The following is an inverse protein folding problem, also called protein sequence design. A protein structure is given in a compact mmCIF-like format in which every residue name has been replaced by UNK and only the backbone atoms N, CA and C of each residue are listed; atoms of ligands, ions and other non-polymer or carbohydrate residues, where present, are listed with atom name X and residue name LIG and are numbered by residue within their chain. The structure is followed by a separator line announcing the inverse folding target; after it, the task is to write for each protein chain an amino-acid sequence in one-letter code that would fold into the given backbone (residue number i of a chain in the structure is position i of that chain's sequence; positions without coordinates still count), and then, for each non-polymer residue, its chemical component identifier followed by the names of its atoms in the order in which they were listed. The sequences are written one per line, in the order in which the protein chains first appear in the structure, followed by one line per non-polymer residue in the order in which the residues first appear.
data_IF_519570279782
#
_entry.id   IF_519570279782
#
_cell.length_a   1.000
_cell.length_b   1.000
_cell.length_c   1.000
_cell.angle_alpha   90.00
_cell.angle_beta   90.00
_cell.angle_gamma   90.00
#
_symmetry.space_group_name_H-M   'P 1'
#
loop_
_entity.id
_entity.type
_entity.pdbx_description
1 polymer ?
#
# COMPACT_ATOMS: atom_id res chain seq x y z
N UNK A 1 -12.55 -29.69 15.36
CA UNK A 1 -12.87 -28.68 16.12
C UNK A 1 -14.15 -27.66 15.08
N UNK A 2 -14.94 -27.57 15.75
CA UNK A 2 -15.82 -26.68 14.94
C UNK A 2 -15.80 -25.51 14.63
N UNK A 3 -15.40 -24.62 13.53
CA UNK A 3 -15.44 -23.10 13.31
C UNK A 3 -16.56 -22.65 13.74
N UNK A 4 -16.27 -21.59 14.72
CA UNK A 4 -17.54 -20.66 15.45
C UNK A 4 -17.15 -19.67 14.85
N UNK A 5 -16.38 -18.88 14.48
CA UNK A 5 -15.81 -17.19 13.68
C UNK A 5 -15.74 -17.63 12.48
N UNK A 6 -16.32 -17.55 11.48
CA UNK A 6 -16.02 -17.72 10.01
C UNK A 6 -15.03 -16.32 9.30
N UNK A 7 -15.81 -15.20 10.06
CA UNK A 7 -14.53 -13.85 9.10
C UNK A 7 -13.45 -13.71 10.16
N UNK A 8 -12.94 -14.27 11.79
CA UNK A 8 -11.58 -13.86 12.19
C UNK A 8 -10.78 -15.52 11.35
N UNK A 9 -11.77 -16.59 10.94
CA UNK A 9 -10.80 -17.96 10.09
C UNK A 9 -10.10 -17.23 9.05
N UNK A 10 -11.06 -16.65 8.01
CA UNK A 10 -10.59 -16.01 6.68
C UNK A 10 -9.65 -15.43 7.56
N UNK A 11 -10.01 -13.82 8.12
CA UNK A 11 -8.91 -13.46 8.22
C UNK A 11 -7.77 -13.75 8.62
N UNK A 12 -7.82 -14.49 9.71
CA UNK A 12 -6.27 -15.68 9.70
C UNK A 12 -5.73 -15.94 8.96
N UNK A 13 -6.33 -17.09 7.67
CA UNK A 13 -5.50 -17.60 6.75
C UNK A 13 -5.17 -16.39 5.61
N UNK A 14 -6.11 -15.23 5.41
CA UNK A 14 -5.61 -14.51 4.57
C UNK A 14 -4.14 -13.91 4.88
N UNK A 15 -3.72 -13.03 6.58
CA UNK A 15 -2.82 -12.85 6.79
C UNK A 15 -1.66 -13.78 7.34
N UNK A 16 -2.24 -14.91 7.06
CA UNK A 16 -0.81 -15.99 7.31
C UNK A 16 -0.56 -15.81 6.02
N UNK A 17 -1.73 -16.26 4.84
CA UNK A 17 -1.49 -16.61 3.24
C UNK A 17 -0.43 -15.03 2.66
N UNK A 18 -0.43 -14.05 3.09
CA UNK A 18 -0.22 -12.72 2.23
C UNK A 18 1.48 -12.95 3.60
N UNK A 19 1.04 -13.18 4.47
CA UNK A 19 2.48 -12.98 5.75
C UNK A 19 3.79 -13.66 5.79
N UNK A 20 3.16 -14.99 4.80
CA UNK A 20 4.83 -15.98 4.41
C UNK A 20 4.63 -15.75 2.75
N UNK A 21 3.68 -14.76 2.12
CA UNK A 21 3.91 -14.83 0.70
C UNK A 21 4.94 -13.59 0.82
N UNK A 22 4.90 -12.68 1.57
CA UNK A 22 6.21 -11.68 1.82
C UNK A 22 7.65 -11.70 2.17
N UNK A 23 7.21 -12.94 3.10
CA UNK A 23 8.43 -13.39 3.52
C UNK A 23 9.41 -14.43 2.59
N UNK A 24 8.37 -15.24 2.19
CA UNK A 24 8.97 -15.88 1.01
C UNK A 24 9.57 -15.03 -0.43
N UNK A 25 8.86 -14.34 -0.57
CA UNK A 25 9.57 -13.25 -1.89
C UNK A 25 10.73 -12.49 -1.30
N UNK A 26 10.55 -12.40 -0.34
CA UNK A 26 11.72 -11.11 0.54
C UNK A 26 13.19 -12.17 0.79
N UNK A 27 12.89 -13.15 1.58
CA UNK A 27 13.88 -14.34 2.01
C UNK A 27 14.46 -15.23 0.90
N UNK A 28 13.43 -15.55 -0.15
CA UNK A 28 13.56 -16.74 -1.18
C UNK A 28 12.67 -17.88 -0.68
N UNK A 29 13.21 -18.85 -1.54
CA UNK A 29 12.23 -20.06 -1.73
C UNK A 29 12.80 -21.07 -0.45
N UNK A 30 12.48 -21.49 0.44
CA UNK A 30 12.61 -22.20 1.45
C UNK A 30 13.26 -23.64 1.01
N UNK A 31 14.15 -24.10 2.10
CA UNK A 31 15.14 -25.26 1.37
C UNK A 31 14.52 -26.84 0.41
N UNK A 32 13.14 -26.94 0.95
CA UNK A 32 12.33 -28.22 0.52
C UNK A 32 11.79 -27.62 -0.80
N UNK A 33 11.67 -26.33 -1.13
CA UNK A 33 10.84 -26.04 -2.52
C UNK A 33 12.19 -25.68 -3.33
N UNK A 34 13.29 -25.41 -3.36
CA UNK A 34 14.46 -25.67 -3.87
C UNK A 34 15.10 -26.70 -4.07
N UNK A 35 14.88 -27.99 -3.05
CA UNK A 35 15.06 -29.31 -3.54
C UNK A 35 14.37 -29.97 -4.81
N UNK A 36 12.83 -29.11 -4.27
CA UNK A 36 11.94 -30.15 -5.43
C UNK A 36 12.20 -29.46 -6.33
N UNK A 37 12.53 -28.14 -6.72
CA UNK A 37 12.72 -27.86 -7.96
C UNK A 37 13.75 -28.06 -8.54
N UNK A 38 15.31 -28.82 -7.93
CA UNK A 38 16.27 -29.30 -8.43
C UNK A 38 15.63 -30.74 -9.28
N UNK A 39 15.01 -31.87 -8.50
CA UNK A 39 14.14 -32.77 -8.94
C UNK A 39 13.76 -32.54 -10.01
N UNK A 40 13.38 -31.33 -10.87
CA UNK A 40 12.80 -30.95 -12.39
C UNK A 40 13.76 -30.17 -12.95
N UNK A 41 15.30 -30.28 -12.54
CA UNK A 41 16.22 -29.55 -13.29
C UNK A 41 16.03 -28.06 -13.33
N UNK A 42 15.46 -27.68 -12.22
CA UNK A 42 14.83 -26.23 -12.34
C UNK A 42 15.42 -25.61 -11.23
N UNK A 43 15.98 -24.41 -11.69
CA UNK A 43 17.52 -23.24 -10.97
C UNK A 43 15.95 -22.45 -9.84
N UNK A 44 15.99 -22.37 -8.54
CA UNK A 44 14.70 -21.67 -8.01
C UNK A 44 15.60 -20.91 -6.90
N UNK A 45 16.42 -20.02 -7.69
CA UNK A 45 17.64 -18.98 -7.07
C UNK A 45 16.52 -17.68 -7.47
N UNK A 46 16.13 -16.99 -6.05
CA UNK A 46 15.76 -15.52 -5.84
C UNK A 46 15.83 -15.29 -4.50
N UNK A 47 15.46 -13.64 -3.95
CA UNK A 47 15.61 -13.34 -2.65
C UNK A 47 16.64 -12.49 -2.58
N UNK A 48 16.32 -11.07 -2.18
CA UNK A 48 16.54 -9.52 -1.67
C UNK A 48 17.57 -9.53 -0.54
N UNK A 49 18.74 -8.56 -0.95
CA UNK A 49 19.87 -8.53 0.64
C UNK A 49 18.63 -8.20 1.74
N UNK A 50 19.11 -8.86 2.88
CA UNK A 50 18.42 -8.28 4.04
C UNK A 50 19.20 -6.73 4.58
N UNK A 51 20.65 -6.66 4.61
CA UNK A 51 21.22 -5.39 4.86
C UNK A 51 21.20 -5.64 6.63
N UNK A 52 21.47 -4.60 7.08
CA UNK A 52 21.57 -5.00 8.78
C UNK A 52 20.31 -3.55 9.67
N UNK A 53 20.32 -3.96 10.71
CA UNK A 53 18.51 -2.88 11.50
C UNK A 53 19.23 -1.49 11.50
N UNK A 54 20.84 -1.72 11.21
CA UNK A 54 21.07 0.43 10.99
C UNK A 54 20.86 0.70 9.56
N UNK A 55 21.07 -0.31 8.43
CA UNK A 55 21.60 -0.09 7.07
C UNK A 55 20.02 -1.39 6.30
N UNK A 56 19.14 -1.46 6.92
CA UNK A 56 18.29 -2.28 6.22
C UNK A 56 18.00 -2.21 4.72
N UNK A 57 18.29 -3.83 4.32
CA UNK A 57 18.07 -4.16 2.98
C UNK A 57 16.89 -4.13 2.89
N UNK A 58 16.46 -4.25 0.65
CA UNK A 58 15.00 -4.51 0.46
C UNK A 58 14.40 -5.41 1.09
N UNK A 59 14.95 -6.44 1.70
CA UNK A 59 14.29 -7.72 2.25
C UNK A 59 13.64 -7.42 3.67
N UNK A 60 14.47 -6.42 4.07
CA UNK A 60 14.06 -6.18 6.17
C UNK A 60 12.49 -6.00 6.44
N UNK A 61 11.75 -5.10 5.36
CA UNK A 61 10.77 -4.34 5.87
C UNK A 61 10.02 -5.77 5.58
N UNK A 62 9.10 -5.86 4.17
CA UNK A 62 8.72 -7.09 3.96
C UNK A 62 9.20 -8.54 4.98
N UNK A 63 9.89 -8.87 5.70
CA UNK A 63 10.10 -9.71 6.06
C UNK A 63 9.96 -9.59 7.27
N UNK A 64 10.25 -8.74 8.35
CA UNK A 64 9.40 -8.57 9.42
C UNK A 64 7.99 -7.99 9.12
N UNK A 65 7.42 -7.71 8.56
CA UNK A 65 5.97 -6.94 8.50
C UNK A 65 5.26 -8.34 8.00
N UNK A 66 5.73 -9.52 6.84
CA UNK A 66 5.31 -10.71 7.25
C UNK A 66 5.56 -11.25 7.79
N UNK A 67 6.52 -11.50 9.17
CA UNK A 67 6.44 -12.17 9.84
C UNK A 67 5.29 -11.98 10.97
N UNK A 68 4.73 -10.66 11.39
CA UNK A 68 3.85 -10.05 12.08
C UNK A 68 2.86 -10.18 11.82
N UNK A 69 2.99 -10.62 10.66
CA UNK A 69 1.53 -10.34 10.06
C UNK A 69 0.96 -12.22 9.63
N UNK A 70 1.75 -13.01 9.69
CA UNK A 70 2.21 -14.23 9.91
C UNK A 70 1.29 -15.12 11.89
N UNK A 71 2.16 -14.01 12.52
CA UNK A 71 2.18 -14.40 13.62
C UNK A 71 0.58 -14.12 14.72
N UNK A 72 -0.06 -12.81 14.11
CA UNK A 72 -1.32 -12.35 14.14
C UNK A 72 -2.49 -12.74 13.64
N UNK A 73 -1.81 -13.33 12.23
CA UNK A 73 -3.20 -14.18 11.57
C UNK A 73 -3.41 -15.66 12.63
N UNK A 74 -1.87 -15.93 12.57
CA UNK A 74 -1.84 -17.25 13.30
C UNK A 74 -2.75 -17.34 14.74
N UNK A 75 -2.68 -16.37 15.52
CA UNK A 75 -3.09 -15.93 16.82
C UNK A 75 -4.81 -15.46 16.24
N UNK A 76 -5.10 -14.65 15.23
CA UNK A 76 -6.57 -14.76 14.86
C UNK A 76 -7.70 -16.17 14.03
N UNK A 77 -6.83 -16.98 13.77
CA UNK A 77 -7.38 -17.96 13.07
C UNK A 77 -7.35 -18.98 14.22
N UNK A 78 -6.51 -18.95 15.21
CA UNK A 78 -7.10 -19.58 16.76
C UNK A 78 -7.88 -19.50 17.24
N UNK A 79 -8.43 -17.83 17.56
CA UNK A 79 -9.35 -17.57 17.91
C UNK A 79 -10.82 -17.87 17.03
N UNK A 80 -10.82 -17.75 15.52
CA UNK A 80 -11.52 -18.53 14.83
C UNK A 80 -12.33 -19.41 15.28
N UNK A 81 -11.45 -20.58 16.23
CA UNK A 81 -12.15 -21.69 16.73
C UNK A 81 -12.36 -21.47 17.93
N UNK A 82 -11.92 -20.87 18.75
CA UNK A 82 -12.42 -20.66 20.03
C UNK A 82 -13.41 -19.25 20.63
N UNK A 83 -13.74 -18.61 19.34
CA UNK A 83 -14.92 -17.40 19.68
C UNK A 83 -16.21 -17.76 19.97
N UNK A 84 -16.97 -17.23 21.05
CA UNK A 84 -18.24 -17.45 21.37
C UNK A 84 -19.02 -16.77 20.31
N UNK A 85 -18.98 -16.08 19.55
CA UNK A 85 -19.37 -14.80 18.30
C UNK A 85 -19.77 -15.93 17.09
N UNK A 86 -20.60 -16.34 16.55
CA UNK A 86 -20.82 -17.20 15.30
C UNK A 86 -21.00 -15.96 14.27
N UNK A 87 -20.31 -16.19 12.99
CA UNK A 87 -20.49 -15.41 11.75
C UNK A 87 -21.06 -16.89 10.37
N UNK A 88 -21.23 -16.32 9.66
CA UNK A 88 -21.11 -17.41 8.43
C UNK A 88 -19.82 -17.57 8.05
N UNK A 89 -19.84 -18.86 7.06
CA UNK A 89 -18.60 -19.14 6.86
C UNK A 89 -18.00 -18.23 5.17
N UNK A 90 -19.44 -18.31 4.71
CA UNK A 90 -19.47 -17.50 3.20
C UNK A 90 -19.27 -15.93 3.56
N UNK A 91 -18.25 -15.39 3.89
CA UNK A 91 -17.81 -14.19 4.07
C UNK A 91 -17.35 -13.32 3.16
N UNK A 92 -17.46 -13.73 2.20
CA UNK A 92 -16.63 -12.85 0.46
C UNK A 92 -17.16 -13.81 -0.85
N UNK A 93 -18.36 -13.33 -1.94
CA UNK A 93 -18.58 -13.47 -2.76
C UNK A 93 -17.40 -14.17 -3.83
N UNK A 94 -16.99 -14.80 -3.43
CA UNK A 94 -15.71 -15.54 -4.23
C UNK A 94 -16.09 -15.75 -5.66
N UNK A 95 -15.57 -14.88 -6.75
CA UNK A 95 -15.45 -15.42 -8.53
C UNK A 95 -15.01 -16.00 -9.38
N UNK A 96 -14.40 -17.05 -8.84
CA UNK A 96 -13.73 -17.94 -9.47
C UNK A 96 -13.43 -18.03 -10.97
N UNK A 97 -14.29 -18.10 -11.51
CA UNK A 97 -14.31 -17.30 -13.36
C UNK A 97 -13.46 -16.49 -13.36
N UNK A 98 -13.13 -15.32 -12.74
CA UNK A 98 -12.70 -13.95 -13.26
C UNK A 98 -11.04 -14.51 -12.70
N UNK A 99 -10.72 -15.39 -12.03
CA UNK A 99 -9.18 -15.83 -11.71
C UNK A 99 -8.95 -16.43 -13.28
N UNK A 100 -9.98 -17.40 -13.71
CA UNK A 100 -9.36 -18.53 -15.05
C UNK A 100 -9.36 -16.98 -16.16
N UNK A 101 -10.24 -16.58 -16.05
CA UNK A 101 -10.35 -15.41 -17.14
C UNK A 101 -8.97 -14.42 -16.96
N UNK A 102 -8.63 -13.69 -16.23
CA UNK A 102 -7.50 -13.19 -15.78
C UNK A 102 -6.25 -13.90 -16.07
N UNK A 103 -5.90 -15.31 -15.67
CA UNK A 103 -4.89 -16.11 -16.08
C UNK A 103 -4.67 -16.37 -17.45
N UNK A 104 -5.77 -16.80 -18.40
CA UNK A 104 -5.72 -16.83 -19.34
C UNK A 104 -5.35 -15.87 -19.99
N UNK A 105 -5.70 -14.28 -19.92
CA UNK A 105 -5.28 -13.46 -20.52
C UNK A 105 -4.18 -13.07 -19.95
N UNK A 106 -3.41 -13.29 -18.91
CA UNK A 106 -2.05 -12.77 -18.53
C UNK A 106 -1.32 -13.96 -19.29
N UNK A 107 -1.69 -15.36 -18.96
CA UNK A 107 -0.74 -15.67 -19.95
C UNK A 107 -0.76 -15.41 -21.54
N UNK A 108 -1.90 -15.07 -22.06
CA UNK A 108 -1.94 -14.30 -23.36
C UNK A 108 -0.88 -13.52 -23.15
N UNK A 109 -1.27 -12.34 -22.91
CA UNK A 109 -0.16 -11.41 -22.56
C UNK A 109 1.29 -12.00 -22.44
N UNK A 110 1.66 -12.84 -21.50
CA UNK A 110 3.04 -13.00 -21.24
C UNK A 110 3.66 -13.84 -22.69
N UNK A 111 3.13 -14.52 -23.41
CA UNK A 111 3.14 -15.29 -24.86
C UNK A 111 3.00 -13.96 -26.20
N UNK A 112 2.80 -13.09 -26.01
CA UNK A 112 2.48 -12.14 -27.03
C UNK A 112 3.18 -10.52 -26.72
N UNK A 113 4.04 -10.66 -25.71
CA UNK A 113 4.83 -9.37 -25.51
C UNK A 113 5.36 -9.16 -26.82
N UNK A 114 5.15 -7.44 -27.20
CA UNK A 114 5.86 -7.24 -28.62
C UNK A 114 7.20 -6.85 -27.88
N UNK A 115 7.79 -6.70 -29.17
CA UNK A 115 9.53 -6.79 -28.83
C UNK A 115 9.42 -4.93 -28.59
N UNK A 116 11.00 -4.65 -27.89
CA UNK A 116 10.57 -3.13 -27.78
C UNK A 116 10.95 -1.75 -28.76
N UNK A 117 11.28 -2.86 -29.94
CA UNK A 117 11.27 -1.47 -31.03
C UNK A 117 9.85 -1.81 -31.41
N UNK A 118 8.96 -2.60 -31.39
CA UNK A 118 7.25 -2.48 -31.69
C UNK A 118 6.90 -1.37 -31.70
N UNK A 119 5.75 -1.54 -32.92
CA UNK A 119 5.28 -0.24 -32.87
C UNK A 119 4.13 0.39 -31.75
N UNK A 120 4.21 1.76 -31.36
CA UNK A 120 3.80 2.33 -30.05
C UNK A 120 2.18 1.63 -29.84
N UNK A 121 1.63 1.32 -30.83
CA UNK A 121 0.21 0.93 -30.86
C UNK A 121 0.18 -0.53 -30.52
N UNK A 122 1.49 -1.37 -30.74
CA UNK A 122 1.30 -2.74 -30.36
C UNK A 122 1.80 -2.59 -28.81
N UNK A 123 2.14 -1.90 -28.14
CA UNK A 123 3.04 -1.82 -26.58
C UNK A 123 1.53 -1.29 -26.31
N UNK A 124 0.86 -0.26 -26.57
CA UNK A 124 -0.36 0.25 -25.81
C UNK A 124 -1.38 -0.87 -25.49
N UNK A 125 -1.54 -1.41 -26.35
CA UNK A 125 -2.07 -2.68 -26.91
C UNK A 125 -2.42 -4.19 -26.26
N UNK A 126 -0.94 -4.25 -26.21
CA UNK A 126 -0.13 -5.08 -24.77
C UNK A 126 -0.85 -4.82 -23.22
N UNK A 127 -0.43 -3.84 -23.15
CA UNK A 127 -0.29 -3.10 -21.64
C UNK A 127 -1.56 -3.12 -21.35
N UNK A 128 -2.79 -2.54 -22.40
CA UNK A 128 -4.13 -2.75 -21.71
C UNK A 128 -4.21 -4.00 -21.56
N UNK A 129 -4.04 -4.95 -22.51
CA UNK A 129 -4.18 -6.76 -22.34
C UNK A 129 -3.75 -7.28 -21.14
N UNK A 130 -2.17 -6.69 -20.99
CA UNK A 130 -2.08 -7.45 -19.43
C UNK A 130 -2.68 -6.42 -18.30
N UNK A 131 -2.85 -5.13 -18.34
CA UNK A 131 -4.03 -4.40 -17.74
C UNK A 131 -5.29 -5.09 -16.99
N UNK A 132 -5.96 -5.58 -17.92
CA UNK A 132 -7.37 -6.41 -18.12
C UNK A 132 -7.38 -7.18 -17.11
N UNK A 133 -5.63 -8.00 -17.53
CA UNK A 133 -5.44 -9.70 -16.85
C UNK A 133 -5.44 -9.26 -15.08
N UNK A 134 -4.90 -8.54 -14.85
CA UNK A 134 -4.85 -7.67 -13.46
C UNK A 134 -5.82 -7.42 -12.57
N UNK A 135 -6.94 -6.39 -13.86
CA UNK A 135 -7.91 -6.00 -13.17
C UNK A 135 -9.11 -7.23 -13.29
N UNK A 136 -9.40 -8.61 -13.98
CA UNK A 136 -9.65 -9.37 -13.30
C UNK A 136 -9.56 -10.55 -12.54
N UNK A 137 -8.34 -10.16 -12.19
CA UNK A 137 -7.54 -11.06 -10.82
C UNK A 137 -7.61 -10.16 -9.74
N UNK A 138 -8.09 -9.09 -9.64
CA UNK A 138 -8.24 -8.30 -8.37
C UNK A 138 -9.91 -8.10 -8.53
N UNK A 139 -10.45 -8.19 -9.44
CA UNK A 139 -12.30 -8.07 -9.45
C UNK A 139 -13.08 -9.63 -8.95
N UNK A 140 -11.75 -10.58 -8.97
CA UNK A 140 -12.85 -12.04 -8.60
C UNK A 140 -12.70 -11.98 -7.18
N UNK A 141 -12.05 -11.01 -6.33
CA UNK A 141 -11.69 -11.07 -4.94
C UNK A 141 -12.96 -10.53 -4.28
N UNK A 142 -14.15 -10.20 -3.87
CA UNK A 142 -14.63 -9.53 -2.76
C UNK A 142 -15.20 -8.08 -3.54
N UNK A 143 -15.89 -7.31 -3.01
CA UNK A 143 -16.71 -5.82 -3.67
C UNK A 143 -15.75 -5.27 -3.93
N UNK A 144 -16.59 -4.56 -4.84
CA UNK A 144 -16.18 -3.16 -5.77
C UNK A 144 -15.00 -2.25 -4.36
N UNK A 145 -15.22 -2.29 -3.80
CA UNK A 145 -14.45 -0.76 -3.07
C UNK A 145 -12.70 -2.07 -2.46
N UNK A 146 -12.51 -3.46 -2.57
CA UNK A 146 -11.52 -3.91 -2.56
C UNK A 146 -10.41 -3.79 -3.54
N UNK A 147 -11.01 -4.49 -4.73
CA UNK A 147 -10.10 -4.35 -6.07
C UNK A 147 -10.08 -2.55 -6.74
N UNK A 148 -10.52 -1.98 -6.01
CA UNK A 148 -10.70 -0.02 -6.79
C UNK A 148 -9.53 -0.13 -5.82
N UNK A 149 -9.43 -0.41 -4.45
CA UNK A 149 -8.38 0.09 -3.52
C UNK A 149 -6.98 -0.67 -3.97
N UNK A 150 -6.61 -1.75 -4.15
CA UNK A 150 -5.76 -2.57 -4.57
C UNK A 150 -5.28 -1.88 -6.31
N UNK A 151 -6.29 -1.37 -6.94
CA UNK A 151 -5.92 -1.25 -8.16
C UNK A 151 -4.98 0.53 -7.88
N UNK A 152 -5.68 1.02 -6.93
CA UNK A 152 -5.06 2.06 -6.74
C UNK A 152 -3.71 1.98 -6.20
N UNK A 153 -3.52 1.42 -5.29
CA UNK A 153 -1.88 1.15 -4.66
C UNK A 153 -0.47 0.79 -5.97
N UNK A 154 -1.88 -0.02 -6.99
CA UNK A 154 -0.58 -0.53 -8.06
C UNK A 154 -0.49 0.28 -8.72
N UNK A 155 -1.45 1.25 -9.46
CA UNK A 155 -1.36 2.53 -10.08
C UNK A 155 -0.21 3.79 -9.50
N UNK A 156 -0.22 4.09 -8.39
CA UNK A 156 0.23 4.44 -7.13
C UNK A 156 1.82 4.26 -7.73
N UNK A 157 2.20 2.85 -7.56
CA UNK A 157 3.47 2.43 -7.68
C UNK A 157 4.11 2.93 -9.38
N UNK A 158 2.97 2.58 -10.04
CA UNK A 158 3.88 2.82 -11.85
C UNK A 158 3.52 4.73 -11.72
N UNK A 159 2.67 4.98 -11.26
CA UNK A 159 2.41 6.67 -11.28
C UNK A 159 3.44 7.70 -10.54
N UNK A 160 4.54 6.85 -9.20
CA UNK A 160 5.53 7.28 -8.45
C UNK A 160 6.60 7.94 -9.23
N UNK A 161 7.27 7.37 -10.49
CA UNK A 161 7.86 7.79 -11.11
C UNK A 161 8.28 8.65 -11.85
N UNK A 162 6.86 8.94 -12.92
CA UNK A 162 6.77 10.03 -13.51
C UNK A 162 6.27 11.23 -12.98
N UNK A 163 5.08 11.00 -12.11
CA UNK A 163 4.50 12.09 -11.42
C UNK A 163 5.28 12.59 -10.43
N UNK A 164 6.00 11.96 -9.50
CA UNK A 164 6.37 12.30 -8.22
C UNK A 164 5.99 12.32 -7.03
N UNK A 165 6.14 12.09 -5.72
CA UNK A 165 5.32 11.68 -4.73
C UNK A 165 4.38 12.46 -4.58
N UNK A 166 4.06 13.19 -4.66
CA UNK A 166 3.14 14.73 -4.13
C UNK A 166 1.61 13.80 -5.37
N UNK A 167 2.27 14.06 -6.59
CA UNK A 167 0.69 13.40 -7.12
C UNK A 167 0.38 11.98 -7.52
N UNK A 168 1.93 11.42 -7.19
CA UNK A 168 1.13 9.86 -6.81
C UNK A 168 0.23 9.82 -5.79
N UNK A 169 0.39 10.35 -4.36
CA UNK A 169 -0.46 10.19 -3.37
C UNK A 169 -1.87 10.82 -3.76
N UNK A 170 -1.37 12.30 -4.72
CA UNK A 170 -3.42 12.61 -5.01
C UNK A 170 -3.93 11.43 -5.70
N UNK A 171 -3.59 11.00 -6.61
CA UNK A 171 -3.71 10.36 -7.29
C UNK A 171 -4.51 8.90 -6.53
N UNK A 172 -3.41 8.27 -5.55
CA UNK A 172 -4.36 7.21 -5.05
C UNK A 172 -4.94 7.03 -4.30
N UNK A 173 -5.00 8.74 -3.40
CA UNK A 173 -6.17 8.80 -2.69
C UNK A 173 -7.77 8.94 -3.34
N UNK A 174 -7.52 9.90 -4.71
CA UNK A 174 -8.72 10.00 -5.50
C UNK A 174 -9.23 8.76 -6.07
N UNK A 175 -8.22 8.00 -6.28
CA UNK A 175 -8.73 6.68 -7.09
C UNK A 175 -9.24 5.71 -5.85
N UNK A 176 -8.68 5.38 -4.45
CA UNK A 176 -8.97 4.97 -3.86
C UNK A 176 -10.85 4.98 -3.05
N UNK A 177 -10.73 6.52 -3.35
CA UNK A 177 -12.23 7.28 -2.72
C UNK A 177 -13.37 6.95 -3.38
N UNK A 178 -13.04 6.25 -5.03
CA UNK A 178 -14.03 6.14 -6.00
C UNK A 178 -15.44 5.37 -4.99
N UNK A 179 -14.83 4.56 -4.66
CA UNK A 179 -16.06 3.75 -4.00
C UNK A 179 -16.55 4.06 -3.24
N UNK A 180 -16.29 5.22 -2.35
CA UNK A 180 -16.09 5.06 -1.31
C UNK A 180 -17.46 6.29 -1.10
N UNK A 181 -18.36 7.06 -1.93
CA UNK A 181 -19.19 8.03 -1.97
C UNK A 181 -19.85 8.08 -3.45
N UNK A 182 -21.09 9.02 -3.41
CA UNK A 182 -21.63 9.70 -5.26
C UNK A 182 -20.95 10.61 -5.22
N UNK A 183 -20.49 10.95 -5.94
CA UNK A 183 -19.60 11.79 -6.85
C UNK A 183 -20.43 13.16 -7.22
N UNK A 184 -20.87 14.06 -6.81
CA UNK A 184 -21.41 15.01 -7.57
C UNK A 184 -20.65 15.77 -8.33
N UNK A 185 -21.73 16.63 -9.69
CA UNK A 185 -20.95 17.22 -10.23
C UNK A 185 -19.98 18.41 -9.98
N UNK A 186 -20.61 19.29 -8.71
CA UNK A 186 -19.86 20.31 -7.83
C UNK A 186 -18.41 19.55 -7.49
N UNK A 187 -18.62 18.34 -6.78
CA UNK A 187 -17.27 17.92 -6.09
C UNK A 187 -16.39 18.43 -7.51
N UNK A 188 -16.63 17.54 -8.29
CA UNK A 188 -15.55 17.04 -9.52
C UNK A 188 -14.77 18.71 -10.43
N UNK A 189 -15.53 19.57 -10.21
CA UNK A 189 -15.64 20.99 -10.52
C UNK A 189 -14.56 21.91 -9.72
N UNK A 190 -14.64 21.63 -8.24
CA UNK A 190 -14.17 22.22 -6.88
C UNK A 190 -12.50 21.36 -6.90
N UNK A 191 -12.32 20.13 -7.71
CA UNK A 191 -11.10 19.42 -7.57
C UNK A 191 -10.07 20.11 -7.82
N UNK A 192 -9.80 20.86 -8.71
CA UNK A 192 -8.38 21.98 -9.08
C UNK A 192 -8.53 22.79 -7.87
N UNK A 193 -9.11 23.30 -7.44
CA UNK A 193 -9.24 24.79 -6.36
C UNK A 193 -8.52 23.93 -4.91
N UNK A 194 -9.24 21.98 -4.74
CA UNK A 194 -8.38 21.63 -3.73
C UNK A 194 -7.56 21.31 -3.77
N UNK A 195 -7.19 20.75 -5.36
CA UNK A 195 -5.56 20.93 -5.58
C UNK A 195 -4.54 21.91 -5.29
N UNK A 196 -5.11 23.27 -5.49
CA UNK A 196 -4.12 24.26 -5.80
C UNK A 196 -3.84 24.69 -3.69
N UNK A 197 -4.88 24.67 -3.26
CA UNK A 197 -5.02 24.34 -1.70
C UNK A 197 -4.15 23.59 -1.15
N UNK A 198 -4.02 22.02 -1.99
CA UNK A 198 -3.62 21.41 -1.47
C UNK A 198 -1.86 21.08 -1.48
N UNK A 199 -1.54 21.59 -2.53
CA UNK A 199 -0.24 22.31 -3.10
C UNK A 199 0.37 23.06 -2.27
N UNK A 200 -0.23 24.38 -1.93
CA UNK A 200 0.03 25.31 -1.15
C UNK A 200 -0.07 24.86 0.55
N UNK A 201 -0.53 23.82 0.83
CA UNK A 201 0.11 22.86 1.86
C UNK A 201 1.01 22.18 2.29
N UNK A 202 1.52 21.47 1.34
CA UNK A 202 2.70 20.99 0.93
C UNK A 202 3.61 21.70 1.10
N UNK A 203 3.60 22.37 0.42
CA UNK A 203 4.84 24.18 0.21
C UNK A 203 5.11 24.26 1.04
N UNK A 204 3.98 25.30 2.33
CA UNK A 204 4.29 25.55 3.35
C UNK A 204 4.92 24.81 4.38
N UNK A 205 3.84 23.23 4.49
CA UNK A 205 4.73 22.47 5.70
C UNK A 205 6.27 21.99 4.98
N UNK A 206 6.78 21.67 3.50
CA UNK A 206 8.02 21.54 3.51
C UNK A 206 9.28 22.52 3.92
N UNK A 207 8.54 24.13 4.00
CA UNK A 207 9.54 25.50 4.07
C UNK A 207 8.95 25.52 5.37
N UNK A 208 7.73 24.96 6.11
CA UNK A 208 8.34 25.28 7.64
C UNK A 208 8.69 23.86 8.52
N UNK A 209 8.88 23.36 8.06
CA UNK A 209 9.03 21.37 8.78
C UNK A 209 10.17 21.93 9.55
N UNK A 210 11.23 22.62 8.60
CA UNK A 210 12.61 23.16 9.23
C UNK A 210 12.69 23.52 10.40
N UNK A 211 11.79 24.89 10.68
CA UNK A 211 11.92 25.28 11.77
C UNK A 211 11.44 24.42 13.30
N UNK A 212 10.38 23.84 12.59
CA UNK A 212 9.89 22.54 13.65
C UNK A 212 10.77 21.55 14.03
N UNK A 213 11.59 20.94 13.56
CA UNK A 213 12.57 19.77 13.25
C UNK A 213 13.46 19.79 14.40
N UNK A 214 13.82 21.13 14.38
CA UNK A 214 15.29 21.59 14.98
C UNK A 214 14.99 21.42 16.75
N UNK A 215 13.47 22.36 16.87
CA UNK A 215 13.24 22.52 18.60
C UNK A 215 12.87 21.39 19.20
N UNK A 216 12.19 19.87 18.39
CA UNK A 216 12.03 18.58 18.85
C UNK A 216 13.21 17.82 19.04
N UNK A 217 14.17 17.71 17.80
CA UNK A 217 15.06 17.05 18.34
C UNK A 217 15.48 17.82 19.68
N UNK A 218 16.01 19.32 19.44
CA UNK A 218 16.46 19.57 20.93
C UNK A 218 16.27 19.49 22.03
N UNK A 219 14.78 19.42 22.59
CA UNK A 219 13.92 18.84 23.34
C UNK A 219 13.92 17.23 23.70
N UNK A 220 14.11 16.69 22.87
CA UNK A 220 14.97 15.06 22.86
C UNK A 220 16.12 14.74 23.42
N UNK A 221 17.04 15.65 23.40
CA UNK A 221 18.42 15.38 23.31
C UNK A 221 18.48 16.39 24.62
N UNK A 222 17.72 17.17 25.37
CA UNK A 222 17.74 17.74 26.21
C UNK A 222 17.15 16.92 27.11
N UNK A 223 16.26 15.61 27.51
CA UNK A 223 15.39 14.41 27.82
C UNK A 223 16.63 13.47 28.16
N UNK A 224 17.96 13.46 27.59
CA UNK A 224 18.67 12.59 27.34
C UNK A 224 18.48 11.27 26.06
N UNK A 225 17.13 11.44 25.60
CA UNK A 225 16.83 10.34 24.59
C UNK A 225 17.68 10.75 23.19
N UNK A 226 18.64 10.24 23.04
CA UNK A 226 19.76 10.38 21.51
C UNK A 226 19.53 9.12 21.05
N UNK A 227 17.90 9.37 20.60
CA UNK A 227 17.27 8.31 19.07
C UNK A 227 17.87 8.87 17.63
N UNK A 228 17.89 8.49 16.72
CA UNK A 228 18.40 8.71 15.55
C UNK A 228 17.24 9.90 15.52
N UNK A 229 17.34 11.13 14.67
CA UNK A 229 16.51 12.20 14.21
C UNK A 229 15.28 11.62 13.95
N UNK A 230 15.32 9.97 13.16
CA UNK A 230 14.38 9.40 12.12
C UNK A 230 13.31 8.90 13.31
N UNK A 231 13.86 8.38 14.06
CA UNK A 231 13.06 7.99 14.82
C UNK A 231 12.21 8.70 15.78
N UNK A 232 13.12 9.70 16.22
CA UNK A 232 11.95 11.00 16.89
C UNK A 232 10.86 11.29 16.30
N UNK A 233 10.94 11.60 14.93
CA UNK A 233 10.00 11.91 13.78
C UNK A 233 9.34 10.93 13.83
N UNK A 234 9.35 9.79 13.70
CA UNK A 234 8.61 8.66 13.69
C UNK A 234 7.47 8.25 14.61
N UNK A 235 8.44 8.49 15.81
CA UNK A 235 7.60 8.38 16.99
C UNK A 235 6.58 9.40 17.43
N UNK A 236 7.11 10.60 16.75
CA UNK A 236 6.42 11.77 17.38
C UNK A 236 4.51 12.38 16.21
N UNK A 237 4.97 11.38 15.05
CA UNK A 237 4.07 11.06 13.74
C UNK A 237 3.06 10.29 14.15
N UNK A 238 3.57 9.15 13.93
CA UNK A 238 2.79 8.05 15.38
C UNK A 238 1.65 7.97 16.01
N UNK A 239 2.55 9.41 17.30
CA UNK A 239 1.60 9.54 18.26
C UNK A 239 0.66 10.77 17.72
N UNK A 240 1.11 11.85 17.19
CA UNK A 240 0.50 12.65 16.84
C UNK A 240 -1.26 12.24 16.09
N UNK A 241 -0.56 11.28 14.73
CA UNK A 241 -1.78 9.96 14.29
C UNK A 241 -2.38 9.62 14.68
N UNK A 242 -2.01 8.95 16.41
CA UNK A 242 -2.86 8.21 16.72
C UNK A 242 -3.44 8.98 17.68
N UNK A 243 -3.45 10.01 18.37
CA UNK A 243 -4.35 11.13 19.23
C UNK A 243 -5.64 11.64 18.03
N UNK A 244 -4.92 11.87 17.05
CA UNK A 244 -5.73 12.80 15.89
C UNK A 244 -6.74 11.22 15.55
N UNK A 245 -6.76 10.07 15.30
CA UNK A 245 -7.27 9.18 15.27
C UNK A 245 -8.32 8.91 16.69
N UNK A 246 -7.97 8.65 17.95
CA UNK A 246 -8.71 8.96 18.74
C UNK A 246 -9.91 9.99 18.97
N UNK A 247 -9.59 11.29 19.20
CA UNK A 247 -10.47 12.32 18.95
C UNK A 247 -11.42 12.52 17.53
N UNK A 248 -10.51 11.89 16.34
CA UNK A 248 -11.70 11.25 14.86
C UNK A 248 -12.51 10.57 15.49
N UNK A 249 -12.35 9.60 15.87
CA UNK A 249 -13.31 8.48 16.31
C UNK A 249 -14.33 8.72 17.28
N UNK A 250 -14.38 10.00 18.42
CA UNK A 250 -15.27 10.38 18.70
C UNK A 250 -15.94 11.20 18.05
N UNK A 251 -15.84 12.06 17.17
CA UNK A 251 -16.66 12.77 16.54
C UNK A 251 -17.68 11.80 15.32
N UNK A 252 -19.15 12.68 15.55
CA UNK A 252 -19.81 12.08 14.48
C UNK A 252 -19.66 12.74 13.34
N UNK A 253 -18.84 12.24 12.34
CA UNK A 253 -18.47 12.97 11.53
C UNK A 253 -19.70 12.92 9.84
N UNK A 254 -20.01 13.97 9.34
CA UNK A 254 -21.27 14.43 8.11
C UNK A 254 -20.31 13.28 7.45
N UNK A 255 -21.45 12.84 6.69
CA UNK A 255 -20.84 12.33 5.04
C UNK A 255 -19.47 12.58 4.81
N UNK A 256 -18.65 11.89 4.45
CA UNK A 256 -17.04 12.36 3.63
C UNK A 256 -17.89 12.87 2.53
N UNK A 257 -17.54 14.46 2.28
CA UNK A 257 -17.53 14.77 0.79
C UNK A 257 -16.40 14.63 -0.34
N UNK A 258 -16.48 14.60 -1.22
CA UNK A 258 -14.97 14.75 -2.20
C UNK A 258 -14.66 15.86 -1.69
N UNK A 259 -14.55 16.58 -1.52
CA UNK A 259 -13.77 17.96 -0.69
C UNK A 259 -12.45 17.59 0.95
N UNK A 260 -13.31 16.13 1.27
CA UNK A 260 -12.54 16.03 2.66
C UNK A 260 -11.81 15.04 2.27
N UNK A 261 -11.95 14.55 0.75
CA UNK A 261 -10.70 13.61 0.49
C UNK A 261 -9.72 14.24 -0.12
N UNK A 262 -9.66 15.51 -0.73
CA UNK A 262 -9.02 16.47 -1.34
C UNK A 262 -7.96 16.47 -0.27
N UNK A 263 -8.75 17.32 0.52
CA UNK A 263 -7.90 18.49 1.50
C UNK A 263 -7.08 16.60 2.67
N UNK A 264 -7.26 16.06 2.10
CA UNK A 264 -6.70 14.71 3.23
C UNK A 264 -5.89 13.76 2.25
N UNK A 265 -6.18 13.78 0.87
CA UNK A 265 -4.45 13.54 -0.17
C UNK A 265 -3.57 14.94 0.14
N UNK A 266 -3.77 15.75 0.29
CA UNK A 266 -2.55 16.46 0.46
C UNK A 266 -2.31 16.49 1.69
N UNK A 267 -3.05 16.49 3.15
CA UNK A 267 -2.59 16.81 4.03
C UNK A 267 -1.48 15.02 4.23
N UNK A 268 -1.89 13.64 3.51
CA UNK A 268 -0.87 12.62 3.47
C UNK A 268 -0.02 13.18 2.26
N UNK A 269 -0.11 14.09 1.29
CA UNK A 269 1.25 14.14 0.59
C UNK A 269 2.44 15.07 1.70
N UNK A 270 1.55 15.80 2.24
CA UNK A 270 2.41 16.58 3.17
C UNK A 270 3.06 15.60 4.53
N UNK A 271 2.56 14.82 4.75
CA UNK A 271 2.53 14.11 5.42
C UNK A 271 4.17 12.94 4.98
N UNK A 272 3.66 12.55 3.67
CA UNK A 272 4.82 11.30 3.36
C UNK A 272 5.90 12.48 3.33
N UNK A 273 5.68 13.41 2.51
CA UNK A 273 7.40 14.26 1.99
C UNK A 273 8.17 14.95 3.13
N UNK A 274 7.23 15.18 4.11
CA UNK A 274 7.83 15.71 5.54
C UNK A 274 8.35 14.29 6.06
N UNK A 275 7.93 12.92 6.17
CA UNK A 275 8.77 11.83 6.76
C UNK A 275 9.29 11.18 6.02
N UNK A 276 9.20 11.02 4.62
CA UNK A 276 10.23 10.45 3.97
C UNK A 276 11.87 10.95 3.06
N UNK A 277 10.98 12.21 3.18
CA UNK A 277 12.08 12.93 2.02
C UNK A 277 13.19 13.94 3.48
N UNK A 278 12.48 14.71 4.01
CA UNK A 278 13.03 15.22 4.99
C UNK A 278 13.28 14.21 6.36
N UNK A 279 12.48 13.57 6.58
CA UNK A 279 12.58 13.09 7.97
C UNK A 279 13.56 11.44 7.80
N UNK A 280 13.50 10.98 6.91
CA UNK A 280 14.26 9.94 6.92
C UNK A 280 15.38 9.88 5.56
N UNK A 281 15.44 11.49 4.63
CA UNK A 281 16.70 11.62 3.89
C UNK A 281 16.49 10.80 2.61
N UNK A 282 15.26 10.06 2.42
CA UNK A 282 15.48 9.50 1.01
C UNK A 282 15.44 10.47 -0.25
N UNK A 283 16.61 9.71 -1.42
CA UNK A 283 15.95 10.55 -2.46
C UNK A 283 15.29 9.85 -3.39
N UNK A 284 14.04 10.76 -3.05
CA UNK A 284 12.24 10.28 -3.64
C UNK A 284 12.41 11.64 -4.35
N UNK A 285 11.40 11.25 -6.00
CA UNK A 285 11.49 12.34 -6.69
C UNK A 285 9.97 13.09 -6.04
N UNK A 286 9.87 14.10 -5.11
CA UNK A 286 9.22 14.99 -5.12
C UNK A 286 7.86 15.50 -5.92
N UNK A 287 8.25 16.05 -7.21
CA UNK A 287 7.57 16.96 -8.28
C UNK A 287 7.88 15.80 -9.34
N UNK A 288 6.84 16.10 -10.58
CA UNK A 288 7.31 15.19 -11.47
C UNK A 288 8.78 15.77 -12.40
N UNK A 289 9.19 14.71 -12.73
CA UNK A 289 10.54 14.58 -13.58
C UNK A 289 9.29 14.64 -14.85
N UNK A 290 8.75 14.87 -15.29
CA UNK A 290 8.45 14.92 -16.91
C UNK A 290 8.95 15.98 -18.07
N UNK A 291 9.78 16.84 -17.18
CA UNK A 291 10.42 18.23 -17.98
C UNK A 291 12.30 17.73 -17.53
N UNK A 292 12.82 16.45 -17.14
CA UNK A 292 14.06 16.09 -17.03
C UNK A 292 14.12 15.43 -17.41
#
# INVERSE_FOLDING_TARGET
MKITNGKDFWAGVMFIAFGLGFLLLAIGPPAFLVELAKQFDYKLEYGYSMGNAVRMGPAYFPTVLGGILAVLGAAVLFRGFVSKISNPLAVFPFRGWLIVGGLVLGMIAFYTQPTRDAAMFAQIAHALLAGVAILLLFAAFGERSLWVVLFAVVLFGYVLKPLGLVLAVFVLTIVSAVPGFIWTRKDFQMLPAYAAVGVLFTYLTLVVSSWIQHPVLAVFGAVGLNLPPVLVLLLLEIGLGGVLAFFAGRYKWPQITAGHVAVLSFALAVFSVASFVHGLGLPMNVWPSLWE
#
